data_IF_951944868853
#
_entry.id   IF_951944868853
#
_cell.length_a   1.000
_cell.length_b   1.000
_cell.length_c   1.000
_cell.angle_alpha   90.00
_cell.angle_beta   90.00
_cell.angle_gamma   90.00
#
_symmetry.space_group_name_H-M   'P 1'
#
loop_
_entity.id
_entity.type
_entity.pdbx_description
1 polymer ?
#
# COMPACT_ATOMS: atom_id res chain seq x y z
N UNK A 1 -6.39 -2.35 -11.00
CA UNK A 1 -5.45 -2.69 -9.46
C UNK A 1 -5.95 -4.17 -8.65
N UNK A 2 -5.47 -4.88 -8.50
CA UNK A 2 -5.81 -6.03 -7.55
C UNK A 2 -4.93 -6.20 -6.31
N UNK A 3 -4.98 -5.86 -5.03
CA UNK A 3 -4.28 -6.25 -3.96
C UNK A 3 -4.28 -8.21 -4.13
N UNK A 4 -3.03 -8.26 -3.77
CA UNK A 4 -3.20 -10.12 -3.87
C UNK A 4 -2.36 -10.11 -2.38
N UNK A 5 -3.38 -10.10 -1.32
CA UNK A 5 -2.53 -10.25 0.15
C UNK A 5 -2.36 -11.00 0.73
N UNK A 6 -2.53 -12.20 0.86
CA UNK A 6 -1.97 -13.32 1.38
C UNK A 6 -0.41 -14.33 0.39
N UNK A 7 -0.36 -13.21 -1.04
CA UNK A 7 0.44 -13.84 -2.02
C UNK A 7 1.74 -12.35 -1.92
N UNK A 8 1.75 -11.47 -1.05
CA UNK A 8 2.59 -10.60 -0.63
C UNK A 8 2.68 -9.71 -2.06
N UNK A 9 1.75 -9.23 -3.16
CA UNK A 9 2.08 -8.95 -4.25
C UNK A 9 0.72 -7.93 -4.84
N UNK A 10 0.76 -7.31 -5.66
CA UNK A 10 -0.54 -6.85 -6.27
C UNK A 10 -0.57 -6.72 -8.01
N UNK A 11 -1.69 -6.83 -8.45
CA UNK A 11 -1.49 -7.39 -10.03
C UNK A 11 -2.11 -6.26 -10.68
N UNK A 12 -1.66 -5.97 -11.60
CA UNK A 12 -2.75 -5.07 -12.67
C UNK A 12 -3.27 -5.96 -14.10
N UNK A 13 -4.76 -5.84 -13.68
CA UNK A 13 -5.70 -6.67 -15.08
C UNK A 13 -6.20 -5.83 -16.13
N UNK A 14 -5.80 -6.44 -17.15
CA UNK A 14 -7.26 -5.70 -17.90
C UNK A 14 -8.73 -6.47 -17.85
N UNK A 15 -9.40 -5.21 -17.28
CA UNK A 15 -10.55 -5.41 -17.32
C UNK A 15 -11.57 -5.87 -18.44
N UNK A 16 -11.62 -5.97 -19.59
CA UNK A 16 -12.23 -6.87 -20.33
C UNK A 16 -12.04 -7.98 -20.49
N UNK A 17 -10.70 -8.26 -20.62
CA UNK A 17 -10.33 -10.08 -20.62
C UNK A 17 -9.79 -10.55 -19.21
N UNK A 18 -9.46 -9.76 -18.40
CA UNK A 18 -8.95 -10.66 -17.50
C UNK A 18 -7.80 -11.07 -17.39
N UNK A 19 -7.10 -10.33 -18.22
CA UNK A 19 -5.57 -10.79 -18.47
C UNK A 19 -4.40 -9.97 -17.43
N UNK A 20 -3.88 -10.42 -17.08
CA UNK A 20 -2.72 -10.47 -15.97
C UNK A 20 -1.59 -9.29 -16.59
N UNK A 21 -1.74 -7.81 -16.65
CA UNK A 21 -0.68 -7.20 -17.28
C UNK A 21 0.55 -6.86 -16.63
N UNK A 22 0.55 -6.72 -15.58
CA UNK A 22 2.01 -6.50 -14.85
C UNK A 22 1.22 -7.18 -13.33
N UNK A 23 2.65 -7.30 -12.60
CA UNK A 23 2.73 -8.15 -11.20
C UNK A 23 3.73 -7.17 -10.37
N UNK A 24 3.84 -6.94 -9.30
CA UNK A 24 4.84 -6.88 -8.63
C UNK A 24 4.61 -7.17 -7.42
N UNK A 25 5.86 -7.99 -6.78
CA UNK A 25 6.03 -8.97 -5.36
C UNK A 25 6.44 -8.18 -4.53
N UNK A 26 6.81 -9.20 -3.52
CA UNK A 26 7.32 -8.83 -2.46
C UNK A 26 8.40 -7.94 -1.82
N UNK A 27 9.15 -8.27 -2.75
CA UNK A 27 10.65 -7.49 -3.26
C UNK A 27 10.53 -6.38 -4.21
N UNK A 28 9.74 -6.22 -4.72
CA UNK A 28 10.36 -5.48 -6.28
C UNK A 28 10.42 -4.21 -6.00
N UNK A 29 9.76 -3.50 -4.98
CA UNK A 29 9.87 -2.57 -4.28
C UNK A 29 11.58 -2.41 -3.52
N UNK A 30 12.11 -1.25 -4.17
CA UNK A 30 13.88 -1.09 -3.60
C UNK A 30 13.10 -0.31 -2.21
N UNK A 31 13.72 -1.01 -1.30
CA UNK A 31 13.77 -0.45 0.00
C UNK A 31 12.63 -1.11 1.01
N UNK A 32 11.32 -1.62 0.31
CA UNK A 32 10.27 -1.95 1.40
C UNK A 32 9.78 -3.37 1.03
N UNK A 33 9.39 -4.64 1.95
CA UNK A 33 8.56 -5.70 1.48
C UNK A 33 7.61 -5.13 1.65
N UNK A 34 6.85 -5.96 0.72
CA UNK A 34 5.06 -5.90 0.76
C UNK A 34 4.89 -7.46 1.76
N UNK A 35 4.20 -7.07 2.98
CA UNK A 35 3.97 -7.76 4.04
C UNK A 35 2.38 -8.52 3.57
N UNK A 36 1.36 -8.08 3.52
CA UNK A 36 0.22 -7.98 3.06
C UNK A 36 -0.51 -6.73 2.46
N UNK A 37 -0.53 -7.15 0.94
CA UNK A 37 -0.92 -5.62 0.76
C UNK A 37 -2.59 -5.67 0.82
N UNK A 38 -3.61 -5.32 1.34
CA UNK A 38 -4.43 -5.42 2.08
C UNK A 38 -5.39 -4.02 1.08
N UNK A 39 -5.01 -2.98 0.48
CA UNK A 39 -5.67 -2.27 -0.24
C UNK A 39 -4.10 -1.49 -0.90
N UNK A 40 -4.47 -1.07 -2.80
CA UNK A 40 -3.75 -0.59 -3.22
C UNK A 40 -4.68 1.03 -4.06
N UNK A 41 -4.45 2.38 -3.56
CA UNK A 41 -5.37 2.96 -4.31
C UNK A 41 -4.27 3.67 -5.39
N UNK A 42 -5.04 4.36 -6.70
CA UNK A 42 -4.71 4.90 -7.49
C UNK A 42 -4.82 6.49 -6.88
N UNK A 43 -3.87 7.32 -6.96
CA UNK A 43 -4.03 9.06 -6.58
C UNK A 43 -3.75 9.72 -7.84
N UNK A 44 -4.46 11.17 -7.46
CA UNK A 44 -4.93 11.88 -8.55
C UNK A 44 -3.71 12.77 -9.15
N UNK A 45 -2.34 12.21 -8.85
CA UNK A 45 -0.91 12.48 -9.61
C UNK A 45 -0.69 11.31 -10.45
N UNK A 46 -1.27 10.12 -10.48
CA UNK A 46 -0.64 9.05 -10.73
C UNK A 46 -0.07 8.17 -10.04
N UNK A 47 0.06 8.67 -8.86
CA UNK A 47 1.30 7.69 -8.01
C UNK A 47 -0.07 6.73 -7.18
N UNK A 48 0.41 5.02 -6.66
CA UNK A 48 0.02 4.33 -6.17
C UNK A 48 0.06 4.80 -4.41
N UNK A 49 -0.84 4.76 -3.33
CA UNK A 49 -0.55 4.36 -1.95
C UNK A 49 -1.36 2.88 -1.90
N UNK A 50 0.09 2.26 -1.23
CA UNK A 50 0.04 0.84 -0.83
C UNK A 50 -0.55 0.86 0.71
N UNK A 51 -1.22 -0.15 1.05
CA UNK A 51 -1.36 -0.37 2.74
C UNK A 51 -0.97 -2.00 2.85
N UNK A 52 0.63 -1.68 3.55
CA UNK A 52 1.01 -2.96 3.82
C UNK A 52 0.51 -3.17 5.13
N UNK A 53 -0.08 -4.28 5.14
CA UNK A 53 -0.89 -4.56 6.75
C UNK A 53 -0.22 -5.63 7.53
N UNK A 54 0.26 -5.26 8.93
CA UNK A 54 0.65 -6.18 9.74
C UNK A 54 -0.17 -7.70 10.02
N UNK A 55 -1.54 -7.89 9.80
CA UNK A 55 -2.59 -8.42 10.54
C UNK A 55 -1.97 -10.03 10.50
N UNK A 56 -1.36 -10.51 9.75
CA UNK A 56 -0.67 -11.97 9.71
C UNK A 56 0.52 -11.97 10.35
N UNK A 57 1.37 -10.89 10.26
CA UNK A 57 2.83 -10.93 11.18
C UNK A 57 2.85 -11.39 12.29
N UNK A 58 3.17 -12.48 12.71
CA UNK A 58 3.38 -13.40 13.90
C UNK A 58 5.22 -12.45 14.82
N UNK A 59 5.64 -12.17 13.84
CA UNK A 59 6.68 -11.56 13.97
C UNK A 59 7.46 -10.57 14.31
N UNK A 60 7.83 -10.19 15.78
CA UNK A 60 8.04 -8.87 15.72
C UNK A 60 8.70 -7.92 15.59
N UNK A 61 9.85 -8.66 15.03
CA UNK A 61 10.89 -8.42 14.22
C UNK A 61 10.49 -7.16 12.80
N UNK A 62 9.39 -7.59 12.60
CA UNK A 62 9.51 -7.21 10.56
C UNK A 62 8.65 -5.86 10.85
N UNK A 63 9.74 -4.89 10.88
CA UNK A 63 9.25 -3.80 10.04
C UNK A 63 9.45 -2.47 9.19
N UNK A 64 7.95 -3.05 8.57
CA UNK A 64 7.93 -2.29 6.92
C UNK A 64 7.14 -1.03 7.40
N UNK A 65 7.16 -0.26 6.66
CA UNK A 65 6.04 0.63 6.34
C UNK A 65 4.51 0.54 6.35
N UNK A 66 4.03 0.68 7.25
CA UNK A 66 2.63 0.48 7.36
C UNK A 66 1.47 1.15 6.04
N UNK A 67 2.47 2.19 5.17
CA UNK A 67 1.72 2.65 3.77
C UNK A 67 3.05 3.01 3.11
N UNK A 68 2.88 2.95 1.86
CA UNK A 68 3.54 3.24 0.65
C UNK A 68 3.21 3.97 -0.36
N UNK A 69 3.84 5.19 -0.92
CA UNK A 69 3.38 5.70 -1.83
C UNK A 69 4.59 5.54 -2.79
N UNK A 70 4.25 5.08 -4.20
CA UNK A 70 5.19 5.01 -5.37
C UNK A 70 4.76 5.79 -6.34
N UNK A 71 5.52 5.70 -6.92
CA UNK A 71 5.61 6.76 -8.42
C UNK A 71 5.27 5.94 -9.45
N UNK A 72 5.34 6.10 -10.76
CA UNK A 72 4.97 5.55 -12.22
C UNK A 72 6.13 4.84 -12.29
N UNK A 73 7.37 4.75 -11.41
CA UNK A 73 8.51 3.81 -12.35
C UNK A 73 8.81 3.41 -11.02
N UNK A 74 7.86 3.09 -9.83
CA UNK A 74 8.33 1.99 -8.58
C UNK A 74 8.54 2.29 -8.17
N UNK A 75 9.08 4.11 -7.71
CA UNK A 75 9.80 4.10 -6.63
C UNK A 75 9.37 4.87 -5.09
N UNK A 76 9.63 4.53 -3.87
CA UNK A 76 8.65 5.01 -2.72
C UNK A 76 8.97 6.51 -2.88
N UNK A 77 8.18 7.03 -2.94
CA UNK A 77 8.09 8.81 -2.91
C UNK A 77 8.05 8.95 -1.11
N UNK A 78 7.24 8.78 -0.77
CA UNK A 78 6.55 8.54 0.67
C UNK A 78 6.27 7.39 1.10
N UNK A 79 6.71 7.69 2.60
CA UNK A 79 6.04 6.44 3.61
C UNK A 79 5.20 6.56 4.65
N UNK A 80 4.58 5.67 5.41
CA UNK A 80 3.99 6.15 6.92
C UNK A 80 4.42 4.74 7.47
N UNK A 81 5.96 4.94 8.28
CA UNK A 81 6.24 3.60 9.38
C UNK A 81 6.24 4.55 10.77
N UNK A 82 5.08 4.24 11.13
CA UNK A 82 5.09 3.89 12.88
C UNK A 82 3.97 3.25 13.54
N UNK A 83 4.64 2.21 13.44
CA UNK A 83 4.14 0.63 13.98
C UNK A 83 3.28 1.17 15.95
N UNK A 84 4.23 2.35 16.73
CA UNK A 84 4.03 2.43 18.02
C UNK A 84 2.75 3.02 17.82
N UNK A 85 2.81 4.15 16.71
CA UNK A 85 1.53 5.74 17.20
C UNK A 85 0.47 4.88 16.52
N UNK A 86 0.41 4.65 15.73
CA UNK A 86 -0.43 4.22 14.29
C UNK A 86 -1.12 2.62 14.33
N UNK A 87 -0.16 1.88 14.82
CA UNK A 87 -0.42 0.27 14.61
C UNK A 87 -0.53 0.10 13.33
N UNK A 88 -1.73 -0.82 13.21
CA UNK A 88 -1.62 -1.88 11.52
C UNK A 88 -3.12 -1.07 10.77
N UNK A 89 -2.54 -0.95 9.60
CA UNK A 89 -3.54 -0.03 8.68
C UNK A 89 -3.94 -1.03 7.35
N UNK A 90 -4.90 -1.51 7.19
CA UNK A 90 -5.76 -2.08 6.42
C UNK A 90 -6.44 -1.48 5.12
N UNK A 91 -6.79 -0.29 5.51
CA UNK A 91 -7.46 0.70 4.09
C UNK A 91 -6.63 1.96 4.42
N UNK A 92 -6.97 2.64 3.51
CA UNK A 92 -6.27 4.53 3.40
C UNK A 92 -7.48 5.07 2.40
N UNK A 93 -7.50 6.01 2.64
CA UNK A 93 -7.95 7.09 1.46
C UNK A 93 -7.46 8.13 1.90
N UNK A 94 -7.44 9.24 0.50
CA UNK A 94 -6.64 10.20 -0.39
C UNK A 94 -7.81 11.15 0.01
N UNK A 95 -7.93 12.51 0.70
CA UNK A 95 -9.54 13.59 1.10
C UNK A 95 -8.46 14.89 0.66
N UNK A 96 -8.93 15.48 -1.15
CA UNK A 96 -8.69 17.19 -1.19
C UNK A 96 -9.55 17.72 -0.07
N UNK A 97 -8.57 18.57 0.70
CA UNK A 97 -9.24 19.62 0.46
C UNK A 97 -10.42 19.42 2.08
N UNK A 98 -9.70 18.55 2.49
CA UNK A 98 -10.13 17.85 4.17
C UNK A 98 -9.92 19.09 5.47
N UNK A 99 -11.08 19.25 5.88
CA UNK A 99 -10.96 20.57 7.03
C UNK A 99 -11.33 19.47 7.98
N UNK A 100 -10.44 19.87 9.18
CA UNK A 100 -11.17 18.76 10.08
C UNK A 100 -12.34 19.74 11.03
N UNK A 101 -13.04 18.93 11.51
CA UNK A 101 -14.47 19.62 11.89
C UNK A 101 -13.91 20.57 13.48
N UNK A 102 -14.88 21.23 14.14
CA UNK A 102 -14.05 21.71 15.15
C UNK A 102 -14.26 21.05 16.27
N UNK A 103 -12.90 20.02 16.56
CA UNK A 103 -12.96 19.38 17.80
C UNK A 103 -12.75 19.87 19.36
N UNK A 104 -13.82 19.66 20.35
CA UNK A 104 -13.65 20.36 21.49
C UNK A 104 -13.32 19.57 22.63
#
# INVERSE_FOLDING_TARGET
>A
LLPCGDNHCYIVIDRKTGEELKRVNALDIEGVALLFVGQILQLKNGNLLICNWYGHTKDATVDEPQLIEIDKNGKVVWSLHDKKNVGKISAACYIDNFRLPNLK
#
